data_IF_713187294523
#
_entry.id   IF_713187294523
#
_cell.length_a   1.000
_cell.length_b   1.000
_cell.length_c   1.000
_cell.angle_alpha   90.00
_cell.angle_beta   90.00
_cell.angle_gamma   90.00
#
_symmetry.space_group_name_H-M   'P 1'
#
loop_
_entity.id
_entity.type
_entity.pdbx_description
1 polymer ?
#
# COMPACT_ATOMS: atom_id res chain seq x y z
N UNK A 1 20.06 1.94 -14.98
CA UNK A 1 19.02 1.41 -13.41
C UNK A 1 17.47 1.18 -14.44
N UNK A 2 17.09 0.27 -13.58
CA UNK A 2 16.16 -1.01 -14.34
C UNK A 2 15.10 -1.10 -13.81
N UNK A 3 13.86 -0.46 -14.06
CA UNK A 3 12.41 -1.17 -13.59
C UNK A 3 12.14 -2.28 -13.97
N UNK A 4 11.85 -3.31 -12.70
CA UNK A 4 11.94 -4.55 -13.13
C UNK A 4 10.17 -4.43 -12.09
N UNK A 5 9.41 -5.09 -13.08
CA UNK A 5 7.83 -5.04 -12.78
C UNK A 5 6.84 -6.33 -13.37
N UNK A 6 5.77 -6.66 -12.95
CA UNK A 6 5.24 -8.17 -12.92
C UNK A 6 4.26 -8.45 -14.21
N UNK A 7 3.83 -7.18 -14.61
CA UNK A 7 2.72 -7.17 -15.77
C UNK A 7 3.09 -6.30 -17.06
N UNK A 8 3.02 -7.16 -18.00
CA UNK A 8 3.56 -6.25 -19.92
C UNK A 8 2.15 -5.01 -19.94
N UNK A 9 1.47 -5.46 -19.26
CA UNK A 9 0.20 -4.10 -19.47
C UNK A 9 0.62 -2.87 -17.69
N UNK A 10 1.56 -3.34 -17.28
CA UNK A 10 1.55 -1.86 -15.89
C UNK A 10 1.87 -0.80 -16.58
N UNK A 11 0.55 0.30 -16.76
CA UNK A 11 0.83 1.59 -17.11
C UNK A 11 2.04 2.24 -16.70
N UNK A 12 1.60 2.34 -15.31
CA UNK A 12 2.70 2.79 -13.96
C UNK A 12 4.03 2.81 -14.34
N UNK A 13 4.41 1.45 -14.30
CA UNK A 13 6.02 1.09 -14.59
C UNK A 13 6.47 1.61 -15.79
N UNK A 14 5.75 1.47 -17.05
CA UNK A 14 6.04 1.96 -18.39
C UNK A 14 5.85 3.57 -18.68
N UNK A 15 5.24 3.94 -18.13
CA UNK A 15 5.52 5.31 -17.87
C UNK A 15 6.41 5.77 -16.59
N UNK A 16 6.92 5.51 -15.56
CA UNK A 16 8.19 5.75 -15.00
C UNK A 16 8.77 5.61 -15.65
N UNK A 17 9.25 4.20 -16.18
CA UNK A 17 10.27 4.00 -17.25
C UNK A 17 11.00 4.95 -18.36
N UNK A 18 9.52 5.20 -19.08
CA UNK A 18 9.56 6.66 -19.91
C UNK A 18 9.91 7.65 -19.98
N UNK A 19 9.38 8.41 -18.46
CA UNK A 19 9.72 9.34 -18.12
C UNK A 19 10.80 9.89 -17.26
N UNK A 20 11.37 8.81 -16.61
CA UNK A 20 12.42 8.96 -15.99
C UNK A 20 13.85 8.43 -17.41
N UNK A 21 13.51 8.00 -18.59
CA UNK A 21 14.74 7.80 -19.68
C UNK A 21 15.30 6.10 -18.99
N UNK A 22 14.73 5.54 -18.66
CA UNK A 22 15.08 4.63 -17.63
C UNK A 22 14.75 2.89 -18.44
N UNK A 23 15.16 1.85 -18.71
CA UNK A 23 15.18 0.53 -19.08
C UNK A 23 14.27 0.11 -18.30
N UNK A 24 13.19 -1.00 -18.63
CA UNK A 24 12.20 -1.43 -17.74
C UNK A 24 11.70 -2.88 -18.23
N UNK A 25 11.28 -3.46 -17.82
CA UNK A 25 10.99 -4.86 -18.51
C UNK A 25 10.48 -5.90 -16.95
N UNK A 26 10.24 -7.20 -17.70
CA UNK A 26 9.74 -8.32 -16.73
C UNK A 26 10.97 -8.95 -16.90
N UNK A 27 11.68 -9.16 -17.34
CA UNK A 27 13.04 -9.86 -17.50
C UNK A 27 13.66 -8.79 -17.13
N UNK A 28 14.77 -9.74 -16.12
CA UNK A 28 15.95 -8.83 -15.28
C UNK A 28 17.09 -8.82 -16.42
N UNK A 29 18.12 -7.36 -16.39
CA UNK A 29 19.52 -7.37 -17.28
C UNK A 29 20.42 -8.44 -16.65
N UNK A 30 20.74 -8.68 -17.51
CA UNK A 30 21.83 -9.83 -17.34
C UNK A 30 23.10 -9.23 -16.58
N UNK A 31 23.50 -8.01 -16.68
CA UNK A 31 24.06 -7.23 -15.96
C UNK A 31 23.97 -7.91 -14.64
N UNK A 32 24.44 -7.90 -13.64
CA UNK A 32 23.94 -8.17 -12.15
C UNK A 32 24.35 -6.49 -11.13
N UNK A 33 25.47 -5.68 -11.97
CA UNK A 33 25.56 -4.50 -11.58
C UNK A 33 24.64 -3.57 -11.83
N UNK A 34 23.78 -3.52 -12.67
CA UNK A 34 22.62 -2.44 -13.31
C UNK A 34 21.96 -2.26 -12.33
N UNK A 35 21.82 -0.99 -11.31
CA UNK A 35 20.52 -1.07 -10.53
C UNK A 35 19.26 -1.20 -11.17
N UNK A 36 18.55 -2.38 -9.58
CA UNK A 36 17.28 -2.36 -10.17
C UNK A 36 16.18 -1.62 -8.90
N UNK A 37 15.18 -1.32 -9.57
CA UNK A 37 14.19 -0.67 -8.95
C UNK A 37 13.14 -1.84 -8.89
N UNK A 38 12.25 -2.46 -7.76
CA UNK A 38 11.75 -3.44 -8.31
C UNK A 38 9.80 -3.20 -7.64
N UNK A 39 9.73 -2.67 -9.22
CA UNK A 39 7.83 -2.42 -8.99
C UNK A 39 7.03 -3.64 -8.98
N UNK A 40 6.91 -4.53 -7.73
CA UNK A 40 5.80 -5.12 -7.43
C UNK A 40 6.02 -6.94 -8.25
N UNK A 41 7.30 -6.82 -8.34
CA UNK A 41 7.79 -8.49 -8.71
C UNK A 41 8.55 -8.86 -7.74
N UNK A 42 7.69 -10.25 -7.72
CA UNK A 42 8.16 -11.34 -6.06
C UNK A 42 9.28 -12.28 -7.38
N UNK A 43 10.83 -12.24 -7.27
CA UNK A 43 11.38 -12.61 -7.87
C UNK A 43 12.87 -12.52 -6.95
N UNK A 44 13.66 -13.95 -7.25
CA UNK A 44 14.94 -13.93 -6.42
C UNK A 44 15.84 -12.53 -6.88
N UNK A 45 16.21 -11.78 -6.59
CA UNK A 45 17.19 -10.66 -6.60
C UNK A 45 18.63 -10.75 -6.07
N UNK A 46 19.01 -11.69 -5.23
CA UNK A 46 20.44 -12.10 -4.77
C UNK A 46 21.05 -11.79 -5.30
N UNK A 47 21.23 -11.40 -6.34
CA UNK A 47 22.81 -11.70 -7.49
C UNK A 47 22.65 -10.45 -7.87
N UNK A 48 21.83 -9.10 -7.91
CA UNK A 48 21.68 -7.78 -7.96
C UNK A 48 22.32 -7.11 -6.31
N UNK A 49 23.64 -6.11 -6.79
CA UNK A 49 24.57 -5.36 -5.86
C UNK A 49 23.23 -4.21 -4.84
N UNK A 50 22.56 -3.81 -6.40
CA UNK A 50 21.47 -2.33 -5.82
C UNK A 50 20.46 -2.27 -6.09
N UNK A 51 19.45 -3.23 -5.33
CA UNK A 51 18.06 -3.10 -5.49
C UNK A 51 17.53 -2.39 -4.64
N UNK A 52 16.59 -1.41 -4.99
CA UNK A 52 15.41 -1.18 -4.07
C UNK A 52 13.99 -1.97 -3.98
N UNK A 53 13.70 -2.14 -3.06
CA UNK A 53 12.48 -3.35 -2.67
C UNK A 53 12.71 -4.48 -3.11
N UNK A 54 14.10 -5.17 -2.73
CA UNK A 54 14.46 -6.18 -2.99
C UNK A 54 13.78 -7.58 -2.44
N UNK A 55 12.95 -7.23 -1.11
CA UNK A 55 11.78 -8.02 -0.60
C UNK A 55 10.60 -7.81 -0.59
N UNK A 56 9.99 -8.84 -1.07
CA UNK A 56 8.63 -8.15 -1.58
C UNK A 56 7.13 -8.72 -0.48
N UNK A 57 6.13 -8.88 -0.01
CA UNK A 57 5.50 -9.53 0.79
C UNK A 57 4.20 -9.41 0.23
N UNK A 58 3.93 -10.51 -0.57
CA UNK A 58 2.48 -10.38 -1.48
C UNK A 58 0.83 -10.38 -0.98
N UNK A 59 1.52 -11.60 0.20
CA UNK A 59 0.11 -11.90 1.30
C UNK A 59 -0.18 -10.96 2.19
N UNK A 60 -1.55 -10.99 1.53
CA UNK A 60 -2.17 -10.17 3.03
C UNK A 60 -2.04 -10.34 3.81
N UNK A 61 -2.44 -11.21 4.44
CA UNK A 61 -2.55 -11.93 5.91
C UNK A 61 -1.06 -12.07 6.49
N UNK A 62 0.16 -12.37 5.63
CA UNK A 62 1.28 -11.88 6.10
C UNK A 62 2.05 -10.70 6.12
N UNK A 63 1.21 -9.77 5.36
CA UNK A 63 1.62 -8.44 5.41
C UNK A 63 0.93 -7.75 7.12
N UNK A 64 -0.24 -8.02 7.09
CA UNK A 64 -0.98 -7.95 8.46
C UNK A 64 0.20 -8.53 9.69
N UNK A 65 0.15 -9.81 9.42
CA UNK A 65 1.34 -10.43 10.79
C UNK A 65 2.65 -9.61 10.99
N UNK A 66 3.06 -9.51 9.86
CA UNK A 66 4.47 -8.75 9.96
C UNK A 66 4.30 -7.69 10.56
N UNK A 67 3.74 -6.61 9.84
CA UNK A 67 3.22 -5.33 10.16
C UNK A 67 2.69 -5.21 12.11
N UNK A 68 1.70 -5.89 12.35
CA UNK A 68 1.54 -6.19 13.80
C UNK A 68 2.34 -6.45 14.77
N UNK A 69 3.43 -7.46 14.78
CA UNK A 69 4.64 -8.35 14.87
C UNK A 69 5.66 -7.04 15.14
N UNK A 70 5.48 -5.98 14.14
CA UNK A 70 6.59 -4.94 14.64
C UNK A 70 6.14 -3.80 15.15
N UNK A 71 4.73 -3.92 15.84
CA UNK A 71 4.35 -2.65 16.52
C UNK A 71 3.48 -1.53 15.61
N UNK A 72 3.05 -1.70 14.34
CA UNK A 72 2.38 -0.96 13.44
C UNK A 72 0.99 -1.70 13.73
N UNK A 73 0.09 -0.24 14.36
CA UNK A 73 -1.30 -0.41 14.09
C UNK A 73 -2.14 -0.85 12.84
N UNK A 74 -2.65 -1.94 13.03
CA UNK A 74 -3.24 -2.50 11.50
C UNK A 74 -4.70 -3.28 12.14
N UNK A 75 -5.92 -3.05 11.79
CA UNK A 75 -7.11 -3.49 12.56
C UNK A 75 -6.87 -5.09 12.98
N UNK A 76 -7.49 -5.39 14.04
CA UNK A 76 -7.45 -6.57 14.74
C UNK A 76 -7.95 -8.10 13.11
N UNK A 77 -6.99 -9.45 13.22
CA UNK A 77 -7.26 -9.94 12.25
C UNK A 77 -7.72 -11.25 12.76
N UNK A 78 -7.84 -12.33 11.73
CA UNK A 78 -8.14 -13.11 12.06
C UNK A 78 -7.86 -14.80 10.77
N UNK A 79 -7.26 -15.67 10.37
CA UNK A 79 -7.06 -16.11 9.73
C UNK A 79 -7.89 -17.37 9.95
N UNK A 80 -8.97 -17.48 10.76
CA UNK A 80 -10.22 -18.59 11.19
C UNK A 80 -10.91 -18.42 12.07
N UNK A 81 -12.48 -18.02 11.06
CA UNK A 81 -13.44 -17.20 12.13
C UNK A 81 -13.90 -17.96 13.32
N UNK A 82 -13.69 -18.87 13.25
CA UNK A 82 -14.18 -20.18 14.65
C UNK A 82 -13.49 -19.56 15.67
N UNK A 83 -12.63 -18.56 15.60
CA UNK A 83 -11.85 -18.38 16.77
C UNK A 83 -12.12 -16.70 17.30
N UNK A 84 -12.92 -15.80 16.16
CA UNK A 84 -13.79 -14.34 16.42
C UNK A 84 -14.81 -15.07 17.53
N UNK A 85 -14.33 -14.16 18.49
CA UNK A 85 -15.29 -13.84 19.61
C UNK A 85 -16.75 -12.96 19.03
N UNK A 86 -17.62 -13.07 19.59
CA UNK A 86 -18.95 -12.56 19.06
C UNK A 86 -18.68 -11.00 19.01
N UNK A 87 -18.11 -10.51 20.20
CA UNK A 87 -17.85 -8.71 20.64
C UNK A 87 -17.47 -8.49 19.55
N UNK A 88 -16.53 -8.92 18.95
CA UNK A 88 -15.33 -8.41 17.42
C UNK A 88 -16.19 -8.25 16.21
N UNK A 89 -17.22 -8.92 16.51
CA UNK A 89 -18.46 -8.40 14.78
C UNK A 89 -18.74 -6.89 15.04
N UNK A 90 -19.16 -6.21 14.22
CA UNK A 90 -19.14 -6.70 12.61
C UNK A 90 -17.36 -6.70 12.07
N UNK A 91 -17.25 -8.15 11.53
CA UNK A 91 -15.88 -7.91 10.83
C UNK A 91 -15.82 -8.13 9.05
N UNK A 92 -14.98 -8.04 8.40
CA UNK A 92 -14.80 -7.67 6.80
C UNK A 92 -13.98 -9.06 6.62
N UNK A 93 -14.74 -10.17 5.63
CA UNK A 93 -14.67 -11.26 4.82
C UNK A 93 -13.12 -11.24 4.03
N UNK A 94 -12.38 -11.47 3.83
CA UNK A 94 -11.23 -11.24 2.72
C UNK A 94 -10.93 -12.92 2.38
N UNK A 95 -10.43 -12.39 1.10
CA UNK A 95 -9.84 -13.45 0.48
C UNK A 95 -8.35 -13.43 -0.02
N UNK A 96 -7.17 -14.10 0.26
CA UNK A 96 -6.19 -14.05 -0.08
C UNK A 96 -5.20 -13.07 -1.51
N UNK A 97 -6.00 -13.81 -2.50
CA UNK A 97 -5.54 -13.16 -3.81
C UNK A 97 -7.56 -12.74 -4.40
N UNK A 98 -7.17 -11.10 -3.99
CA UNK A 98 -8.60 -10.48 -4.37
C UNK A 98 -7.74 -8.91 -4.85
N UNK A 99 -8.31 -8.35 -5.31
CA UNK A 99 -8.13 -6.82 -6.79
C UNK A 99 -9.64 -5.74 -5.99
N UNK A 100 -9.27 -4.50 -5.80
CA UNK A 100 -9.91 -3.87 -5.94
C UNK A 100 -11.12 -3.51 -4.88
N UNK A 101 -11.10 -4.71 -3.85
CA UNK A 101 -11.75 -4.54 -2.87
C UNK A 101 -13.31 -5.46 -3.40
N UNK A 102 -12.63 -6.07 -4.73
CA UNK A 102 -14.29 -6.82 -4.84
C UNK A 102 -14.88 -8.10 -3.98
N UNK A 103 -14.06 -8.43 -3.34
CA UNK A 103 -14.12 -9.69 -2.82
C UNK A 103 -14.57 -9.10 -1.23
N UNK A 104 -14.81 -7.73 -0.75
CA UNK A 104 -14.92 -7.71 0.81
C UNK A 104 -16.24 -7.62 0.85
N UNK A 105 -16.27 -8.82 2.47
CA UNK A 105 -17.95 -8.60 2.77
C UNK A 105 -18.34 -8.23 3.88
N UNK A 106 -19.06 -7.53 4.63
CA UNK A 106 -19.24 -6.98 5.94
C UNK A 106 -20.00 -7.97 6.50
N UNK A 107 -19.73 -8.61 7.40
CA UNK A 107 -20.41 -9.94 8.18
C UNK A 107 -21.13 -9.21 10.07
N UNK A 108 -21.73 -9.27 10.04
CA UNK A 108 -22.51 -9.01 11.23
C UNK A 108 -22.41 -10.07 12.36
N UNK A 109 -22.65 -11.40 11.84
CA UNK A 109 -22.24 -12.52 12.62
C UNK A 109 -21.48 -13.40 11.96
N UNK A 110 -21.25 -14.42 12.70
CA UNK A 110 -20.45 -15.78 11.93
C UNK A 110 -21.31 -16.33 10.81
N UNK A 111 -20.02 -16.12 9.85
CA UNK A 111 -20.27 -16.62 8.39
C UNK A 111 -19.11 -16.98 7.96
N UNK A 112 -18.89 -18.58 7.03
CA UNK A 112 -17.54 -18.57 6.71
C UNK A 112 -17.91 -18.40 5.30
N UNK A 113 -16.79 -17.17 4.75
CA UNK A 113 -16.98 -16.50 3.36
C UNK A 113 -15.86 -15.65 2.87
N UNK A 114 -14.37 -16.38 4.10
CA UNK A 114 -13.50 -15.73 3.34
C UNK A 114 -12.57 -16.37 4.05
N UNK A 115 -11.06 -16.22 3.64
CA UNK A 115 -9.93 -16.93 3.85
C UNK A 115 -9.27 -16.35 5.05
N UNK A 116 -9.06 -15.48 5.36
CA UNK A 116 -9.40 -14.47 6.80
C UNK A 116 -10.15 -13.18 6.83
N UNK A 117 -10.19 -12.79 8.12
CA UNK A 117 -11.03 -11.93 8.77
C UNK A 117 -10.34 -10.55 9.56
N UNK A 118 -10.70 -9.43 9.30
CA UNK A 118 -10.19 -8.33 10.02
C UNK A 118 -11.73 -7.83 10.42
N UNK A 119 -11.45 -6.72 11.50
CA UNK A 119 -12.15 -6.01 12.07
C UNK A 119 -12.91 -4.99 11.22
N UNK A 120 -13.81 -4.53 11.27
CA UNK A 120 -14.39 -3.70 10.80
C UNK A 120 -14.15 -2.51 11.62
N UNK A 121 -13.56 -1.16 11.05
CA UNK A 121 -13.14 -0.08 11.95
C UNK A 121 -13.85 1.28 11.12
N UNK A 122 -15.10 1.72 11.31
CA UNK A 122 -16.05 2.75 10.88
C UNK A 122 -15.21 3.97 10.72
N UNK A 123 -14.68 3.84 9.79
CA UNK A 123 -13.63 4.96 9.24
C UNK A 123 -14.15 6.56 8.98
N UNK A 124 -13.59 7.70 9.79
CA UNK A 124 -14.14 8.38 9.18
C UNK A 124 -12.71 9.51 7.98
N UNK A 125 -12.35 9.15 7.50
CA UNK A 125 -11.15 9.43 6.77
C UNK A 125 -10.58 7.91 5.74
N UNK A 126 -10.03 8.13 4.60
CA UNK A 126 -8.92 7.21 4.39
C UNK A 126 -8.06 7.86 3.59
N UNK A 127 -6.68 7.09 3.36
CA UNK A 127 -5.81 8.19 3.02
C UNK A 127 -4.80 7.19 2.35
N UNK A 128 -4.09 7.50 1.53
CA UNK A 128 -2.87 6.95 0.71
C UNK A 128 -1.71 7.37 0.85
N UNK A 129 -0.84 7.18 1.63
CA UNK A 129 0.58 7.88 2.04
C UNK A 129 2.02 7.15 1.27
N UNK A 130 2.24 8.22 0.12
CA UNK A 130 4.04 7.65 -0.45
C UNK A 130 4.91 7.87 0.08
N UNK A 131 5.30 6.60 0.59
CA UNK A 131 6.46 7.03 1.12
C UNK A 131 7.78 6.41 0.24
N UNK A 132 8.72 6.97 0.26
CA UNK A 132 10.20 6.98 -1.51
C UNK A 132 11.15 7.41 -0.09
N UNK A 133 11.68 6.49 0.42
CA UNK A 133 12.92 6.52 1.53
C UNK A 133 12.38 7.16 2.56
N UNK A 134 13.52 8.53 2.50
CA UNK A 134 13.15 9.41 3.83
C UNK A 134 11.96 10.04 3.56
N UNK A 135 11.31 10.17 2.40
CA UNK A 135 10.53 11.43 2.40
C UNK A 135 9.11 10.66 1.74
N UNK A 136 7.59 11.40 2.22
CA UNK A 136 6.52 11.42 2.40
C UNK A 136 5.42 11.91 1.55
N UNK A 137 4.57 11.84 0.86
CA UNK A 137 3.63 12.84 0.58
C UNK A 137 1.86 12.22 0.81
N UNK A 138 0.98 13.28 1.57
CA UNK A 138 -0.31 11.91 1.37
C UNK A 138 -1.30 12.18 0.12
N UNK A 139 -2.44 11.76 0.06
CA UNK A 139 -3.16 11.65 -0.83
C UNK A 139 -4.75 11.48 -0.20
N UNK A 140 -5.48 12.32 0.56
CA UNK A 140 -6.81 11.97 0.88
C UNK A 140 -7.69 11.43 -0.19
N UNK A 141 -8.62 10.20 -0.33
CA UNK A 141 -9.68 9.39 -1.01
C UNK A 141 -10.54 10.64 -0.52
N UNK A 142 -11.27 11.35 -1.06
CA UNK A 142 -12.75 11.84 -1.16
C UNK A 142 -13.60 11.42 -2.01
N UNK A 143 -15.04 11.35 -1.99
CA UNK A 143 -15.85 11.36 -2.78
C UNK A 143 -16.62 12.74 -3.34
N UNK A 144 -17.27 13.09 -4.20
CA UNK A 144 -18.15 13.97 -4.41
C UNK A 144 -19.51 13.75 -4.17
N UNK A 145 -20.31 11.93 -4.26
CA UNK A 145 -21.65 11.47 -3.83
C UNK A 145 -21.06 10.88 -2.75
N UNK A 146 -21.70 11.64 -1.65
CA UNK A 146 -21.89 10.75 -0.61
C UNK A 146 -22.19 9.51 -0.46
N UNK A 147 -21.61 8.30 -0.56
CA UNK A 147 -22.59 7.37 -0.52
C UNK A 147 -21.90 6.41 0.59
N UNK A 148 -22.63 5.99 1.69
CA UNK A 148 -22.15 5.38 2.56
C UNK A 148 -21.59 4.05 1.73
N UNK A 149 -20.30 3.74 1.37
CA UNK A 149 -19.80 2.56 1.38
C UNK A 149 -18.77 2.17 1.73
N UNK A 150 -17.95 0.54 1.70
CA UNK A 150 -17.13 0.32 2.64
C UNK A 150 -15.91 0.40 2.48
N UNK A 151 -16.17 -0.06 0.74
CA UNK A 151 -14.69 0.41 0.11
C UNK A 151 -14.67 1.52 -0.56
N UNK A 152 -13.87 2.52 -0.29
CA UNK A 152 -13.06 3.85 -0.84
C UNK A 152 -12.50 3.22 -1.74
N UNK A 153 -13.01 3.51 -3.12
CA UNK A 153 -12.21 3.34 -4.55
C UNK A 153 -12.64 3.83 -5.47
N UNK A 154 -11.99 3.52 -6.77
CA UNK A 154 -12.28 4.45 -8.33
C UNK A 154 -13.78 3.61 -8.58
N UNK A 155 -14.02 2.82 -8.32
CA UNK A 155 -15.06 1.87 -8.91
C UNK A 155 -16.76 2.73 -7.76
N UNK A 156 -16.09 2.98 -6.79
CA UNK A 156 -17.07 3.84 -5.95
C UNK A 156 -17.42 5.36 -5.85
N UNK A 157 -16.53 5.74 -6.95
CA UNK A 157 -16.60 7.59 -7.22
C UNK A 157 -15.79 8.33 -6.59
N UNK A 158 -14.79 7.07 -5.60
CA UNK A 158 -13.52 8.05 -4.85
C UNK A 158 -12.16 8.70 -5.45
N UNK A 159 -11.99 9.54 -5.28
CA UNK A 159 -10.70 9.80 -6.33
C UNK A 159 -9.74 10.33 -5.12
N UNK A 160 -8.67 10.77 -5.83
CA UNK A 160 -7.53 10.94 -4.77
C UNK A 160 -6.88 12.60 -5.19
N UNK A 161 -7.21 13.33 -3.34
CA UNK A 161 -6.30 14.50 -3.46
C UNK A 161 -5.45 14.87 -2.48
N UNK A 162 -4.30 15.32 -3.22
CA UNK A 162 -3.17 15.37 -1.88
C UNK A 162 -3.54 16.51 -1.11
N UNK A 163 -2.90 16.34 -0.21
CA UNK A 163 -3.43 17.17 0.90
C UNK A 163 -1.44 17.14 1.62
N UNK A 164 -1.47 18.58 2.75
CA UNK A 164 -0.28 18.81 3.14
C UNK A 164 -0.63 18.49 4.43
N UNK A 165 -1.78 18.66 5.15
CA UNK A 165 -2.27 18.77 6.81
C UNK A 165 -3.69 18.43 6.79
N UNK A 166 -4.04 17.32 7.47
CA UNK A 166 -5.60 16.48 7.82
C UNK A 166 -5.86 17.09 9.57
N UNK A 167 -6.93 18.03 9.82
CA UNK A 167 -7.26 18.06 10.52
C UNK A 167 -6.31 19.08 11.79
N UNK A 168 -5.05 18.35 11.86
CA UNK A 168 -4.07 19.08 13.09
C UNK A 168 -2.51 18.68 12.30
N UNK A 169 -1.39 19.64 12.59
CA UNK A 169 -0.08 18.85 12.33
C UNK A 169 0.01 17.35 13.03
N UNK A 170 -0.65 17.44 14.07
CA UNK A 170 -0.38 15.96 14.91
C UNK A 170 -0.73 14.88 14.46
N UNK A 171 -2.21 14.55 13.98
CA UNK A 171 -2.95 13.69 13.39
C UNK A 171 -2.11 13.47 12.04
N UNK A 172 -1.57 14.52 11.17
CA UNK A 172 -0.52 14.24 9.89
C UNK A 172 0.09 13.94 10.26
N UNK A 173 1.08 14.19 11.41
CA UNK A 173 2.48 13.55 11.78
C UNK A 173 1.94 12.03 12.14
N UNK A 174 1.14 11.59 12.59
CA UNK A 174 0.95 9.77 13.34
C UNK A 174 0.40 9.13 11.96
N UNK A 175 -0.35 9.67 10.92
CA UNK A 175 -0.29 8.91 9.43
C UNK A 175 0.85 8.79 9.10
N UNK A 176 1.84 9.76 9.01
CA UNK A 176 2.88 9.92 8.12
C UNK A 176 4.02 8.59 8.66
N UNK A 177 4.05 8.73 10.09
CA UNK A 177 4.97 8.04 11.18
C UNK A 177 4.05 6.18 10.71
N UNK A 178 3.11 6.00 10.79
CA UNK A 178 2.30 5.02 10.66
C UNK A 178 2.66 4.55 9.39
N UNK A 179 2.73 5.15 8.14
CA UNK A 179 3.43 5.10 6.89
C UNK A 179 4.51 4.08 7.21
N UNK A 180 6.10 5.27 7.67
CA UNK A 180 7.13 4.92 7.53
C UNK A 180 7.12 3.32 8.37
N UNK A 181 6.71 3.08 9.88
CA UNK A 181 6.83 2.04 10.20
C UNK A 181 6.14 0.89 9.19
N UNK A 182 5.44 0.82 8.88
CA UNK A 182 4.64 -0.05 7.84
C UNK A 182 5.61 -0.35 6.78
N UNK A 183 5.95 0.85 6.31
CA UNK A 183 7.04 0.05 4.98
C UNK A 183 8.61 -0.27 5.18
N UNK A 184 8.54 0.24 6.58
CA UNK A 184 9.91 -0.52 7.37
C UNK A 184 9.49 -1.69 7.90
N UNK A 185 8.82 -1.93 8.58
CA UNK A 185 8.10 -3.76 8.75
C UNK A 185 8.20 -4.40 7.84
N UNK A 186 8.12 -4.02 6.66
CA UNK A 186 7.88 -5.11 5.47
C UNK A 186 9.26 -5.07 5.10
N UNK A 187 9.97 -4.52 5.20
CA UNK A 187 11.53 -4.17 4.90
C UNK A 187 11.31 -3.49 3.17
N UNK A 188 10.43 -2.73 3.12
CA UNK A 188 10.61 -1.84 1.78
C UNK A 188 10.97 -0.20 1.97
N UNK A 189 11.67 -0.19 0.35
CA UNK A 189 12.44 1.48 0.58
C UNK A 189 11.41 2.38 0.25
N UNK A 190 10.52 1.92 -0.82
CA UNK A 190 9.16 2.79 -1.02
C UNK A 190 7.90 1.91 -1.31
N UNK A 191 6.91 2.67 -1.00
CA UNK A 191 5.46 2.05 -1.36
C UNK A 191 4.26 3.00 -1.10
N UNK A 192 3.13 3.04 -1.28
CA UNK A 192 1.70 3.20 -0.77
C UNK A 192 1.12 2.97 0.06
N UNK A 193 1.01 3.26 1.21
CA UNK A 193 0.53 2.74 2.32
C UNK A 193 -0.88 3.34 2.58
N UNK A 194 -1.95 2.16 2.17
CA UNK A 194 -3.46 2.70 2.60
C UNK A 194 -3.78 2.71 4.29
N UNK A 195 -4.12 3.92 4.51
CA UNK A 195 -4.51 3.86 6.08
C UNK A 195 -5.82 4.72 5.94
N UNK A 196 -6.70 3.87 7.20
CA UNK A 196 -8.17 4.71 7.46
C UNK A 196 -7.96 5.23 9.22
N UNK A 197 -9.01 6.14 8.92
CA UNK A 197 -8.42 7.02 10.51
C UNK A 197 -10.50 6.42 11.20
N UNK A 198 -10.32 6.44 12.11
CA UNK A 198 -11.98 6.23 12.87
C UNK A 198 -12.10 7.82 13.81
N UNK A 199 -12.87 7.44 14.45
CA UNK A 199 -13.88 9.13 14.62
C UNK A 199 -13.08 9.90 15.85
N UNK A 200 -11.90 8.59 16.74
CA UNK A 200 -11.03 9.38 17.88
C UNK A 200 -9.89 9.69 17.39
N UNK A 201 -9.22 9.83 15.62
CA UNK A 201 -8.56 10.35 15.36
C UNK A 201 -7.27 9.27 14.95
N UNK A 202 -7.41 7.57 15.74
CA UNK A 202 -6.50 6.71 15.65
C UNK A 202 -6.59 6.40 14.07
N UNK A 203 -5.40 6.23 13.60
CA UNK A 203 -4.99 5.87 12.26
C UNK A 203 -4.52 4.10 12.45
N UNK A 204 -4.93 3.63 10.94
CA UNK A 204 -4.84 1.98 11.22
C UNK A 204 -4.02 1.55 9.85
N UNK A 205 -3.17 1.24 9.65
CA UNK A 205 -2.70 0.51 8.04
C UNK A 205 -3.56 -0.70 7.65
N UNK A 206 -3.58 -0.68 6.77
CA UNK A 206 -4.77 -1.54 5.80
C UNK A 206 -3.98 -2.21 4.82
N UNK A 207 -3.02 -1.95 4.18
CA UNK A 207 -2.30 -2.58 3.21
C UNK A 207 -0.70 -1.56 3.15
N UNK A 208 0.26 -2.35 2.12
CA UNK A 208 1.41 -1.17 1.46
C UNK A 208 1.55 -1.93 0.22
N UNK A 209 1.34 -1.32 -0.94
CA UNK A 209 1.53 -1.35 -2.14
C UNK A 209 3.33 -1.00 -2.93
N UNK A 210 3.52 -1.94 -3.07
CA UNK A 210 5.12 -1.95 -4.04
C UNK A 210 4.66 -1.14 -5.13
N UNK A 211 3.83 -1.63 -5.77
CA UNK A 211 3.79 -1.07 -7.38
C UNK A 211 2.35 -0.33 -7.34
N UNK A 212 1.94 0.87 -6.85
CA UNK A 212 1.01 1.55 -6.70
C UNK A 212 0.75 2.36 -7.86
N UNK A 213 -0.77 2.64 -8.69
CA UNK A 213 -0.83 2.90 -9.94
C UNK A 213 -1.09 4.08 -9.34
N UNK A 214 -0.10 5.42 -10.57
CA UNK A 214 0.24 6.30 -10.28
C UNK A 214 -0.16 7.62 -11.46
N UNK A 215 -0.95 8.73 -11.11
CA UNK A 215 -0.97 9.51 -12.79
C UNK A 215 0.17 10.35 -12.92
N UNK A 216 0.37 10.64 -14.04
CA UNK A 216 1.50 11.18 -14.43
C UNK A 216 2.28 12.27 -13.65
N UNK A 217 1.52 13.22 -12.83
CA UNK A 217 1.95 14.21 -11.94
C UNK A 217 2.87 13.07 -10.65
N UNK A 218 2.09 12.33 -10.55
CA UNK A 218 2.82 11.77 -9.07
C UNK A 218 4.03 10.70 -9.70
N UNK A 219 4.19 10.13 -11.07
CA UNK A 219 5.05 9.63 -11.59
C UNK A 219 6.14 10.45 -11.77
N UNK A 220 5.91 12.02 -11.96
CA UNK A 220 6.89 13.12 -11.91
C UNK A 220 7.49 13.25 -10.52
N UNK A 221 6.86 13.10 -9.25
CA UNK A 221 6.86 13.29 -8.47
C UNK A 221 7.75 11.93 -7.46
N UNK A 222 7.17 10.77 -8.03
CA UNK A 222 8.15 9.54 -7.63
C UNK A 222 9.65 9.82 -8.02
N UNK A 223 10.03 9.88 -9.38
CA UNK A 223 11.42 10.19 -10.18
C UNK A 223 11.81 11.17 -9.72
N UNK A 224 11.47 12.31 -9.24
CA UNK A 224 12.41 13.22 -8.04
C UNK A 224 12.56 12.95 -6.72
N UNK A 225 12.05 11.94 -6.27
CA UNK A 225 12.18 11.54 -5.07
C UNK A 225 13.23 10.13 -4.77
N UNK A 226 13.05 9.55 -5.92
CA UNK A 226 13.71 8.18 -6.49
C UNK A 226 15.08 9.27 -6.31
N UNK A 227 15.64 10.25 -7.01
CA UNK A 227 16.47 10.53 -7.32
C UNK A 227 17.12 10.96 -6.19
N UNK A 228 16.83 11.87 -6.19
CA UNK A 228 16.65 12.33 -4.21
C UNK A 228 17.39 11.21 -3.05
N UNK A 229 16.57 10.52 -2.73
CA UNK A 229 16.79 9.20 -2.06
C UNK A 229 18.06 8.55 -2.43
N UNK A 230 18.36 8.54 -3.80
CA UNK A 230 19.23 7.20 -4.30
C UNK A 230 20.64 7.79 -5.24
N UNK A 231 20.32 8.78 -5.06
CA UNK A 231 21.18 9.71 -6.37
C UNK A 231 21.35 9.44 -7.60
N UNK A 232 19.87 9.05 -8.27
CA UNK A 232 19.89 8.08 -9.47
C UNK A 232 19.74 9.59 -11.04
N UNK A 233 20.64 9.57 -11.63
CA UNK A 233 20.67 10.07 -12.73
C UNK A 233 19.34 10.71 -13.19
#
# INVERSE_FOLDING_TARGET
MFIHHHKSDDITAHNLARMASMDGGMDLPEDTETPILNWGKSTDLTKYTNVINRILVKDKLKSLQVMHGSGVSVPKFWDNRHIIPLQEYPVLSRQYYHTCGTDILLLKLPKNRGDYYVKYIPKVAEFRVHVIGTTSFISQKTNRYSENTICWNYRNGFIFRDINIYKSARVTHLIRDLAYRAIKALGYNFGAVDIIVDEWDTPYCLEVNSAPALSDKRIKKYIELIKFNWGWP
#
